data_IF_081436080698
#
_entry.id   IF_081436080698
#
_cell.length_a   1.000
_cell.length_b   1.000
_cell.length_c   1.000
_cell.angle_alpha   90.00
_cell.angle_beta   90.00
_cell.angle_gamma   90.00
#
_symmetry.space_group_name_H-M   'P 1'
#
loop_
_entity.id
_entity.type
_entity.pdbx_description
1 polymer ?
#
# COMPACT_ATOMS: atom_id res chain seq x y z
N UNK A 1 -48.45 -9.28 -1.41
CA UNK A 1 -48.07 -9.81 -0.74
C UNK A 1 -46.48 -8.63 -0.60
N UNK A 2 -46.42 -8.70 0.54
CA UNK A 2 -45.29 -7.26 0.30
C UNK A 2 -43.74 -8.24 0.26
N UNK A 3 -42.94 -8.00 -0.48
CA UNK A 3 -41.57 -8.51 -0.51
C UNK A 3 -40.75 -7.89 0.53
N UNK A 4 -40.82 -8.65 1.91
CA UNK A 4 -39.25 -8.35 2.96
C UNK A 4 -38.20 -8.29 2.17
N UNK A 5 -38.08 -6.86 1.46
CA UNK A 5 -36.70 -6.78 1.03
C UNK A 5 -35.24 -7.46 1.67
N UNK A 6 -34.91 -8.56 1.88
CA UNK A 6 -33.81 -8.91 2.31
C UNK A 6 -32.89 -7.30 2.46
N UNK A 7 -31.93 -7.64 3.52
CA UNK A 7 -31.47 -6.48 3.98
C UNK A 7 -30.09 -6.78 2.85
N UNK A 8 -29.42 -5.61 2.32
CA UNK A 8 -28.18 -6.56 1.25
C UNK A 8 -27.20 -6.52 2.28
N UNK A 9 -26.57 -7.18 1.38
CA UNK A 9 -25.04 -7.64 1.86
C UNK A 9 -23.88 -6.50 2.46
N UNK A 10 -24.57 -5.59 1.19
CA UNK A 10 -23.41 -4.12 1.46
C UNK A 10 -23.98 -3.35 2.65
N UNK A 11 -25.50 -3.01 2.19
CA UNK A 11 -26.34 -2.60 3.42
C UNK A 11 -26.13 -3.48 5.05
N UNK A 12 -25.70 -4.62 5.40
CA UNK A 12 -25.21 -4.93 6.00
C UNK A 12 -23.71 -5.25 6.52
N UNK A 13 -22.95 -4.94 5.51
CA UNK A 13 -21.46 -4.31 6.08
C UNK A 13 -21.36 -2.81 6.57
N UNK A 14 -21.88 -2.37 5.16
CA UNK A 14 -21.91 -0.61 6.11
C UNK A 14 -22.68 -0.33 7.86
N UNK A 15 -23.73 -1.05 7.69
CA UNK A 15 -24.21 -1.00 9.26
C UNK A 15 -22.88 -1.62 10.16
N UNK A 16 -22.55 -2.99 10.04
CA UNK A 16 -21.40 -3.38 10.85
C UNK A 16 -20.28 -2.31 11.05
N UNK A 17 -19.62 -1.77 9.72
CA UNK A 17 -18.73 -0.75 9.83
C UNK A 17 -18.83 0.89 10.47
N UNK A 18 -20.51 1.09 10.69
CA UNK A 18 -20.88 2.47 10.41
C UNK A 18 -21.12 2.60 12.11
N UNK A 19 -21.59 1.94 12.58
CA UNK A 19 -22.32 1.34 14.33
C UNK A 19 -21.20 1.78 15.25
N UNK A 20 -20.04 1.16 14.78
CA UNK A 20 -18.88 1.39 15.91
C UNK A 20 -17.60 2.00 14.83
N UNK A 21 -18.32 3.05 13.78
CA UNK A 21 -17.22 3.14 12.63
C UNK A 21 -15.88 4.22 13.10
N UNK A 22 -16.34 4.90 14.17
CA UNK A 22 -15.05 5.93 14.88
C UNK A 22 -14.02 4.66 16.01
N UNK A 23 -14.62 3.38 16.45
CA UNK A 23 -13.94 2.62 17.36
C UNK A 23 -13.03 1.65 16.51
N UNK A 24 -13.87 1.43 15.64
CA UNK A 24 -12.99 0.56 14.41
C UNK A 24 -12.51 0.99 13.82
N UNK A 25 -12.51 2.49 13.42
CA UNK A 25 -11.10 2.86 12.85
C UNK A 25 -9.92 3.19 13.22
N UNK A 26 -10.16 3.96 14.59
CA UNK A 26 -9.04 4.10 15.49
C UNK A 26 -8.44 2.54 16.03
N UNK A 27 -9.45 1.34 16.82
CA UNK A 27 -8.64 0.19 16.80
C UNK A 27 -7.77 -0.24 15.19
N UNK A 28 -8.41 0.08 14.21
CA UNK A 28 -7.63 -0.49 12.81
C UNK A 28 -5.95 0.44 12.61
N UNK A 29 -5.95 1.80 12.71
CA UNK A 29 -4.88 2.18 13.05
C UNK A 29 -4.04 1.82 13.63
N UNK A 30 -4.81 1.59 15.31
CA UNK A 30 -3.69 1.17 16.12
C UNK A 30 -2.66 0.00 16.03
N UNK A 31 -3.60 -1.00 15.76
CA UNK A 31 -2.99 -2.20 15.43
C UNK A 31 -2.02 -2.30 14.20
N UNK A 32 -2.71 -1.69 12.86
CA UNK A 32 -1.75 -0.96 11.50
C UNK A 32 -0.49 -0.45 12.20
N UNK A 33 -0.47 0.56 13.00
CA UNK A 33 1.21 1.34 13.72
C UNK A 33 1.59 0.47 14.60
N UNK A 34 0.85 -0.68 15.44
CA UNK A 34 1.81 -0.92 15.89
C UNK A 34 2.67 -2.22 15.26
N UNK A 35 2.58 -2.93 14.13
CA UNK A 35 2.95 -3.44 12.93
C UNK A 35 3.85 -3.20 12.72
N UNK A 36 3.96 -1.52 12.52
CA UNK A 36 4.70 -0.62 11.66
C UNK A 36 6.38 -0.08 12.28
N UNK A 37 6.84 -0.65 13.75
CA UNK A 37 7.50 -0.91 14.05
C UNK A 37 8.22 0.68 14.72
N UNK A 38 7.01 1.42 14.72
CA UNK A 38 7.36 2.73 14.92
C UNK A 38 7.70 3.67 13.85
N UNK A 39 8.11 3.32 12.28
CA UNK A 39 9.08 3.85 11.36
C UNK A 39 7.93 4.96 10.96
N UNK A 40 6.66 4.97 11.41
CA UNK A 40 5.94 5.71 11.25
C UNK A 40 5.16 6.52 12.45
N UNK A 41 4.72 7.99 12.16
CA UNK A 41 4.31 8.08 14.08
C UNK A 41 2.69 7.68 13.70
N UNK A 42 2.18 7.34 14.89
CA UNK A 42 0.67 6.67 14.92
C UNK A 42 -0.06 7.86 14.62
N UNK A 43 0.29 9.19 14.37
CA UNK A 43 -1.09 10.19 14.42
C UNK A 43 -1.07 10.18 12.99
N UNK A 44 0.02 9.73 12.27
CA UNK A 44 0.31 9.62 10.77
C UNK A 44 -0.85 8.67 9.96
N UNK A 45 -0.27 7.27 10.44
CA UNK A 45 -1.23 6.13 10.27
C UNK A 45 -2.64 6.60 10.54
N UNK A 46 -2.80 6.97 11.69
CA UNK A 46 -4.61 7.52 12.06
C UNK A 46 -5.34 8.39 10.60
N UNK A 47 -4.13 9.03 10.38
CA UNK A 47 -4.65 9.98 9.28
C UNK A 47 -5.22 9.39 8.18
N UNK A 48 -3.80 8.52 7.71
CA UNK A 48 -3.88 7.79 6.07
C UNK A 48 -5.23 7.00 6.36
N UNK A 49 -5.23 5.97 7.38
CA UNK A 49 -6.59 5.09 7.41
C UNK A 49 -7.56 5.63 7.98
N UNK A 50 -7.83 6.58 8.57
CA UNK A 50 -9.20 7.23 8.71
C UNK A 50 -9.56 7.47 7.16
N UNK A 51 -8.90 8.39 6.53
CA UNK A 51 -9.38 8.82 4.86
C UNK A 51 -9.73 7.91 4.15
N UNK A 52 -9.25 6.61 4.63
CA UNK A 52 -9.28 5.41 3.73
C UNK A 52 -10.36 4.24 4.23
N UNK A 53 -10.54 4.09 5.72
CA UNK A 53 -11.90 4.25 6.12
C UNK A 53 -13.33 4.74 5.86
N UNK A 54 -13.11 5.77 5.47
CA UNK A 54 -14.48 6.83 5.22
C UNK A 54 -14.76 6.65 3.30
N UNK A 55 -13.29 6.70 2.61
CA UNK A 55 -13.68 6.40 1.05
C UNK A 55 -14.44 4.98 1.20
N UNK A 56 -13.91 3.73 2.00
CA UNK A 56 -13.89 2.66 1.76
C UNK A 56 -15.52 1.93 2.10
N UNK A 57 -16.16 2.80 3.44
CA UNK A 57 -17.62 3.14 3.71
C UNK A 57 -18.47 3.53 2.67
N UNK A 58 -18.36 4.83 2.25
CA UNK A 58 -18.50 5.62 0.81
C UNK A 58 -18.64 4.34 -0.22
N UNK A 59 -17.73 3.71 -0.59
CA UNK A 59 -17.68 2.78 -1.98
C UNK A 59 -18.79 1.62 -1.62
N UNK A 60 -18.71 1.65 -0.52
CA UNK A 60 -19.66 -0.38 0.14
C UNK A 60 -21.48 0.34 -0.26
N UNK A 61 -21.46 1.98 0.55
CA UNK A 61 -22.55 2.02 0.15
C UNK A 61 -23.38 2.83 -0.91
N UNK A 62 -22.11 2.42 -2.34
CA UNK A 62 -22.40 2.26 -3.36
C UNK A 62 -23.22 0.51 -4.24
N UNK A 63 -23.15 -0.20 -3.19
CA UNK A 63 -23.44 -1.46 -3.22
C UNK A 63 -22.90 -2.38 -4.34
N UNK A 64 -21.94 -1.77 -4.30
CA UNK A 64 -20.70 -2.87 -5.09
C UNK A 64 -19.83 -3.58 -3.95
N UNK A 65 -19.29 -4.79 -4.58
CA UNK A 65 -18.05 -5.31 -3.65
C UNK A 65 -16.90 -5.81 -4.12
N UNK A 66 -17.22 -5.19 -6.12
CA UNK A 66 -15.57 -5.51 -6.61
C UNK A 66 -14.56 -4.17 -6.47
N UNK A 67 -13.74 -4.31 -6.10
CA UNK A 67 -12.93 -3.08 -6.18
C UNK A 67 -12.29 -2.30 -7.33
N UNK A 68 -12.68 -2.74 -8.52
CA UNK A 68 -12.57 -2.41 -9.64
C UNK A 68 -13.53 -1.22 -10.37
N UNK A 69 -14.60 -0.94 -9.72
CA UNK A 69 -15.70 -0.50 -10.00
C UNK A 69 -15.29 0.48 -10.01
N UNK A 70 -16.06 2.09 -10.49
CA UNK A 70 -16.07 3.34 -10.08
C UNK A 70 -16.60 3.85 -8.73
N UNK A 71 -17.09 3.08 -7.99
CA UNK A 71 -16.99 3.44 -6.78
C UNK A 71 -16.10 3.60 -5.75
N UNK A 72 -15.35 2.43 -5.93
CA UNK A 72 -13.59 1.88 -5.52
C UNK A 72 -12.14 2.79 -5.72
N UNK A 73 -13.01 3.74 -6.65
CA UNK A 73 -11.68 4.71 -7.59
C UNK A 73 -11.02 5.60 -6.29
N UNK A 74 -11.39 6.24 -5.31
CA UNK A 74 -11.14 7.00 -4.20
C UNK A 74 -10.46 5.80 -3.68
N UNK A 75 -10.73 4.54 -3.29
CA UNK A 75 -9.50 3.41 -2.78
C UNK A 75 -8.98 3.38 -2.96
N UNK A 76 -8.74 3.05 -4.58
CA UNK A 76 -7.77 2.95 -5.26
C UNK A 76 -6.80 4.05 -5.24
N UNK A 77 -7.02 5.19 -5.12
CA UNK A 77 -6.13 6.03 -5.71
C UNK A 77 -5.20 6.50 -4.16
N UNK A 78 -6.17 6.05 -2.74
CA UNK A 78 -5.21 6.53 -1.34
C UNK A 78 -4.43 4.98 -1.58
N UNK A 79 -4.85 4.26 -1.71
CA UNK A 79 -4.24 2.36 -1.77
C UNK A 79 -3.02 2.72 -2.77
N UNK A 80 -2.58 3.58 -3.57
CA UNK A 80 -1.61 3.84 -4.83
C UNK A 80 -0.73 5.00 -4.14
N UNK A 81 -1.29 5.40 -3.60
CA UNK A 81 -0.15 6.81 -2.71
C UNK A 81 0.58 5.92 -1.24
N UNK A 82 -0.61 5.44 -0.67
CA UNK A 82 -0.06 4.34 0.39
C UNK A 82 1.13 3.94 0.10
N UNK A 83 0.98 2.92 -1.34
CA UNK A 83 1.87 1.77 -1.70
C UNK A 83 3.11 2.70 -2.12
N UNK A 84 2.71 3.82 -2.81
CA UNK A 84 4.04 4.43 -3.07
C UNK A 84 4.77 5.04 -2.50
N UNK A 85 3.98 5.15 -0.90
CA UNK A 85 4.92 5.81 -0.18
C UNK A 85 5.50 4.83 0.63
N UNK A 86 5.57 4.05 1.03
CA UNK A 86 6.07 2.72 1.86
C UNK A 86 6.82 2.13 1.01
N UNK A 87 6.92 2.21 -0.64
CA UNK A 87 8.22 1.58 -1.42
C UNK A 87 9.10 2.37 -1.44
N UNK A 88 9.05 3.80 -1.54
CA UNK A 88 9.94 4.76 -1.59
C UNK A 88 10.60 4.47 0.20
N UNK A 89 10.19 4.47 0.97
CA UNK A 89 10.44 4.85 2.72
C UNK A 89 11.05 2.96 2.86
N UNK A 90 10.99 2.48 2.17
CA UNK A 90 11.98 1.02 2.32
C UNK A 90 10.64 0.12 2.90
N UNK A 91 9.74 0.14 3.08
CA UNK A 91 8.99 -0.95 4.16
C UNK A 91 8.72 -2.35 2.64
N UNK A 92 8.55 -3.45 3.71
CA UNK A 92 8.34 -4.57 2.53
C UNK A 92 6.48 -4.27 2.23
N UNK A 93 6.88 -5.06 0.92
CA UNK A 93 5.16 -5.50 0.39
C UNK A 93 4.52 -5.93 1.44
N UNK A 94 4.72 -6.58 2.34
CA UNK A 94 3.87 -7.48 3.74
C UNK A 94 3.79 -6.15 4.70
N UNK A 95 4.46 -5.29 5.26
CA UNK A 95 4.35 -4.24 5.75
C UNK A 95 3.45 -3.58 5.25
N UNK A 96 3.11 -3.29 3.89
CA UNK A 96 2.30 -2.19 3.19
C UNK A 96 0.65 -2.63 3.28
N UNK A 97 0.70 -4.50 2.84
CA UNK A 97 -0.56 -4.94 2.89
C UNK A 97 -1.30 -4.66 3.92
N UNK A 98 -0.74 -5.40 5.07
CA UNK A 98 -0.85 -5.03 6.61
C UNK A 98 -1.81 -4.03 6.73
N UNK A 99 -1.81 -3.01 6.13
CA UNK A 99 -2.65 -1.51 6.05
C UNK A 99 -3.91 -1.89 5.99
N UNK A 100 -4.30 -2.77 5.25
CA UNK A 100 -5.62 -2.85 4.55
C UNK A 100 -6.30 -3.98 4.53
N UNK A 101 -5.09 -5.25 5.26
CA UNK A 101 -5.70 -6.69 5.81
C UNK A 101 -5.68 -6.46 7.28
N UNK A 102 -5.50 -6.15 7.90
CA UNK A 102 -5.57 -5.91 9.30
C UNK A 102 -7.14 -5.49 9.52
N UNK A 103 -7.85 -4.82 8.52
CA UNK A 103 -9.29 -4.65 8.91
C UNK A 103 -10.33 -5.69 9.29
N UNK A 104 -9.88 -7.34 8.71
CA UNK A 104 -10.24 -8.26 9.15
C UNK A 104 -10.09 -8.36 10.21
N UNK A 105 -9.31 -8.24 10.85
CA UNK A 105 -9.27 -8.54 12.64
C UNK A 105 -9.98 -8.04 13.56
N UNK A 106 -10.13 -6.36 13.34
CA UNK A 106 -10.58 -5.53 13.55
C UNK A 106 -12.09 -5.94 13.77
N UNK A 107 -13.13 -6.50 12.36
CA UNK A 107 -13.74 -6.42 12.39
C UNK A 107 -14.24 -8.29 12.85
N UNK A 108 -14.12 -8.80 12.57
CA UNK A 108 -14.37 -10.19 13.58
C UNK A 108 -14.76 -9.91 14.69
N UNK A 109 -14.64 -9.58 15.53
CA UNK A 109 -14.97 -9.23 16.95
C UNK A 109 -16.41 -8.87 17.13
N UNK A 110 -16.86 -7.82 16.05
CA UNK A 110 -17.94 -7.41 16.11
C UNK A 110 -19.27 -8.14 15.65
N UNK A 111 -19.10 -9.14 14.40
CA UNK A 111 -20.07 -10.23 14.22
C UNK A 111 -20.85 -10.97 15.49
N UNK A 112 -22.05 -10.88 15.12
CA UNK A 112 -22.94 -11.24 16.68
C UNK A 112 -23.16 -12.98 16.34
N UNK A 113 -22.17 -13.30 15.01
CA UNK A 113 -22.53 -14.57 15.30
C UNK A 113 -24.20 -15.22 13.97
N UNK A 114 -24.90 -14.50 13.88
CA UNK A 114 -25.78 -14.42 12.87
C UNK A 114 -25.02 -14.79 11.25
N UNK A 115 -26.24 -15.44 10.73
CA UNK A 115 -25.26 -16.24 9.17
C UNK A 115 -25.53 -14.66 8.18
N UNK A 116 -26.15 -13.98 8.21
CA UNK A 116 -26.33 -12.37 7.67
C UNK A 116 -24.57 -11.72 7.86
N UNK A 117 -24.31 -11.93 9.03
CA UNK A 117 -22.85 -11.82 9.69
C UNK A 117 -21.51 -12.34 9.09
N UNK A 118 -21.97 -13.42 8.50
CA UNK A 118 -20.90 -14.40 8.30
C UNK A 118 -21.00 -14.05 6.89
N UNK A 119 -22.18 -14.14 6.25
CA UNK A 119 -22.04 -14.03 4.85
C UNK A 119 -21.42 -12.79 4.59
N UNK A 120 -21.55 -11.18 5.03
CA UNK A 120 -20.84 -10.61 5.03
C UNK A 120 -19.49 -10.02 5.00
N UNK A 121 -19.41 -10.94 6.15
CA UNK A 121 -17.67 -10.83 6.50
C UNK A 121 -16.79 -11.50 5.67
N UNK A 122 -17.18 -12.53 5.47
CA UNK A 122 -16.73 -13.43 3.92
C UNK A 122 -16.67 -12.53 2.45
N UNK A 123 -17.45 -12.12 2.36
CA UNK A 123 -17.52 -10.78 0.78
C UNK A 123 -16.63 -9.87 1.13
N UNK A 124 -16.68 -8.91 2.20
CA UNK A 124 -15.35 -8.11 2.91
C UNK A 124 -14.23 -8.43 2.94
N UNK A 125 -13.75 -9.85 3.68
CA UNK A 125 -12.63 -10.41 3.58
C UNK A 125 -12.40 -10.96 2.05
N UNK A 126 -13.05 -11.08 1.25
CA UNK A 126 -12.37 -11.22 -0.44
C UNK A 126 -12.08 -9.84 -1.03
N UNK A 127 -12.81 -8.88 -1.12
CA UNK A 127 -12.80 -7.76 -1.08
C UNK A 127 -11.18 -7.31 -0.30
N UNK A 128 -11.38 -7.39 0.60
CA UNK A 128 -10.10 -6.97 1.20
C UNK A 128 -8.67 -7.82 0.21
N UNK A 129 -8.84 -8.51 0.35
CA UNK A 129 -8.18 -9.66 -0.31
C UNK A 129 -7.42 -9.34 -1.58
N UNK A 130 -8.45 -8.63 -2.43
CA UNK A 130 -8.24 -7.92 -3.78
C UNK A 130 -7.73 -6.65 -3.08
N UNK A 131 -8.11 -5.85 -2.81
CA UNK A 131 -7.08 -4.41 -2.32
C UNK A 131 -5.90 -4.78 -2.14
N UNK A 132 -5.64 -6.09 -1.03
CA UNK A 132 -4.52 -6.07 -0.27
C UNK A 132 -3.40 -6.31 -1.54
N UNK A 133 -3.79 -7.53 -2.51
CA UNK A 133 -3.26 -7.65 -3.73
C UNK A 133 -2.71 -6.24 -4.55
N UNK A 134 -4.16 -5.66 -4.97
CA UNK A 134 -3.60 -4.40 -5.58
C UNK A 134 -2.47 -3.58 -5.09
N UNK A 135 -2.19 -3.45 -3.97
CA UNK A 135 -1.66 -2.43 -3.07
C UNK A 135 0.14 -3.45 -3.25
N UNK A 136 0.33 -4.52 -3.09
CA UNK A 136 1.41 -5.26 -3.72
C UNK A 136 1.41 -5.18 -5.22
N UNK A 137 0.74 -5.22 -6.11
CA UNK A 137 1.16 -4.86 -7.62
C UNK A 137 1.69 -3.68 -7.38
N UNK A 138 0.67 -2.41 -6.81
CA UNK A 138 1.50 -1.02 -7.12
C UNK A 138 3.10 -0.83 -6.06
N UNK A 139 3.48 -1.62 -5.31
CA UNK A 139 4.02 -1.46 -4.33
C UNK A 139 5.46 -1.79 -5.36
N UNK A 140 5.28 -2.97 -6.29
CA UNK A 140 6.46 -3.90 -7.01
C UNK A 140 6.45 -3.09 -7.77
N UNK A 141 5.48 -2.53 -9.13
CA UNK A 141 5.80 -1.31 -9.66
C UNK A 141 6.38 -0.09 -9.46
N UNK A 142 6.35 0.49 -8.36
CA UNK A 142 7.04 1.14 -8.22
C UNK A 142 8.90 1.16 -7.49
N UNK A 143 8.92 -0.18 -6.62
CA UNK A 143 10.17 -0.41 -6.71
C UNK A 143 10.19 -0.61 -8.17
N UNK A 144 9.96 -1.13 -8.80
CA UNK A 144 11.02 -1.42 -10.24
C UNK A 144 11.57 -0.19 -10.83
N UNK A 145 10.35 0.79 -11.04
CA UNK A 145 10.81 2.25 -11.50
C UNK A 145 11.76 2.92 -10.86
N UNK A 146 11.93 2.65 -9.27
CA UNK A 146 13.03 3.38 -8.39
C UNK A 146 14.14 2.64 -8.77
N UNK A 147 14.50 0.98 -8.69
CA UNK A 147 15.58 0.74 -9.46
C UNK A 147 15.99 0.80 -10.69
N UNK A 148 15.10 1.10 -11.89
CA UNK A 148 15.88 1.64 -13.01
C UNK A 148 15.82 3.46 -12.86
N UNK A 149 15.47 4.21 -11.89
CA UNK A 149 16.18 5.43 -11.98
C UNK A 149 17.20 5.55 -11.33
N UNK A 150 17.70 4.96 -10.20
CA UNK A 150 18.99 4.41 -9.68
C UNK A 150 19.89 4.32 -11.02
N UNK A 151 19.47 2.90 -11.15
CA UNK A 151 20.46 2.54 -12.12
C UNK A 151 20.62 3.58 -13.67
N UNK A 152 19.97 4.11 -14.27
CA UNK A 152 20.35 4.96 -14.90
C UNK A 152 21.38 5.97 -14.13
N UNK A 153 20.96 6.65 -13.68
CA UNK A 153 22.15 7.53 -12.48
C UNK A 153 22.95 7.19 -11.95
N UNK A 154 23.48 5.67 -11.47
CA UNK A 154 24.91 5.17 -11.61
C UNK A 154 25.92 5.64 -12.98
N UNK A 155 24.92 5.02 -14.29
CA UNK A 155 25.56 5.35 -15.19
C UNK A 155 25.86 6.32 -15.72
N UNK A 156 25.10 7.29 -15.27
CA UNK A 156 25.30 8.85 -15.28
C UNK A 156 26.46 9.62 -14.80
N UNK A 157 26.59 8.93 -13.30
CA UNK A 157 27.70 9.54 -12.63
C UNK A 157 29.25 8.28 -13.05
N UNK A 158 28.74 6.85 -13.33
CA UNK A 158 30.06 6.31 -13.67
C UNK A 158 30.47 6.71 -14.87
N UNK A 159 31.83 7.20 -14.73
CA UNK A 159 33.19 7.47 -16.04
C UNK A 159 33.32 6.03 -16.59
N UNK A 160 32.89 6.23 -18.11
CA UNK A 160 32.81 4.79 -18.36
C UNK A 160 34.17 4.12 -18.71
N UNK A 161 34.97 2.92 -18.09
CA UNK A 161 35.90 2.32 -18.11
C UNK A 161 36.17 1.78 -19.99
N UNK A 162 35.89 2.15 -20.50
CA UNK A 162 36.28 1.76 -22.28
C UNK A 162 37.70 0.90 -22.37
N UNK A 163 37.30 -0.22 -22.91
CA UNK A 163 38.83 -1.38 -23.00
C UNK A 163 39.24 -0.94 -24.97
N UNK A 164 40.89 -0.76 -23.86
CA UNK A 164 41.04 -0.04 -25.44
C UNK A 164 42.32 -1.71 -26.50
N UNK A 165 42.41 -2.40 -25.76
CA UNK A 165 43.03 -3.22 -26.00
C UNK A 165 43.40 -4.21 -25.08
N UNK A 166 43.82 -5.52 -25.27
CA UNK A 166 44.42 -6.85 -24.46
C UNK A 166 44.82 -6.26 -23.96
N UNK A 167 44.65 -6.06 -22.22
CA UNK A 167 45.42 -6.02 -21.40
C UNK A 167 45.20 -4.16 -20.93
N UNK A 168 44.65 -3.89 -21.54
CA UNK A 168 44.55 -2.55 -22.14
C UNK A 168 43.45 -1.27 -21.65
N UNK A 169 42.99 -0.44 -20.21
CA UNK A 169 41.55 0.09 -20.69
C UNK A 169 41.96 1.81 -19.86
N UNK A 170 40.79 2.22 -20.83
CA UNK A 170 40.78 3.67 -20.79
C UNK A 170 39.81 4.35 -19.71
N UNK A 171 40.29 4.95 -18.71
CA UNK A 171 39.73 5.88 -17.86
C UNK A 171 39.65 7.05 -17.62
N UNK A 172 38.42 7.82 -18.02
CA UNK A 172 38.31 8.96 -18.36
C UNK A 172 38.27 9.93 -16.95
N UNK A 173 39.32 10.47 -17.00
CA UNK A 173 39.84 11.38 -15.73
C UNK A 173 39.11 13.03 -15.51
N UNK A 174 38.07 13.63 -15.34
CA UNK A 174 37.30 14.34 -15.33
C UNK A 174 37.10 15.21 -13.97
N UNK A 175 38.14 16.26 -13.98
CA UNK A 175 38.12 17.58 -13.07
C UNK A 175 38.55 17.07 -11.80
N UNK A 176 38.61 17.93 -10.37
CA UNK A 176 39.31 17.54 -9.06
C UNK A 176 38.64 16.31 -8.93
N UNK A 177 37.76 15.84 -8.56
CA UNK A 177 37.17 14.61 -7.85
C UNK A 177 37.98 13.50 -8.12
N UNK A 178 38.79 13.22 -8.88
CA UNK A 178 39.86 12.27 -8.63
C UNK A 178 41.24 12.53 -8.73
N UNK A 179 41.55 13.59 -7.73
CA UNK A 179 42.82 14.22 -7.26
C UNK A 179 43.65 12.98 -6.38
N UNK A 180 42.90 11.60 -5.61
CA UNK A 180 43.42 10.82 -5.08
C UNK A 180 43.98 9.97 -6.04
N UNK A 181 43.18 9.26 -7.49
CA UNK A 181 43.79 8.31 -8.03
C UNK A 181 45.11 8.68 -8.95
N UNK A 182 44.89 10.40 -9.35
CA UNK A 182 45.57 11.26 -9.88
C UNK A 182 47.38 11.12 -9.41
N UNK A 183 47.53 10.90 -8.18
CA UNK A 183 48.45 10.64 -7.24
C UNK A 183 49.31 9.46 -7.58
N UNK A 184 48.62 8.14 -7.87
CA UNK A 184 48.82 7.14 -8.24
C UNK A 184 49.72 6.21 -9.17
N UNK A 185 48.91 7.24 -10.21
CA UNK A 185 49.65 7.14 -11.75
C UNK A 185 50.45 7.96 -12.27
N UNK A 186 51.21 8.87 -11.53
CA UNK A 186 52.60 9.22 -11.78
C UNK A 186 53.52 8.77 -10.93
#
# INVERSE_FOLDING_TARGET
MYAVSGESVTDRLVGLLSVQGEDLGAQWAERVSSSLGGRISSAEVQRELHELFSALVDALGGGSLDARTEEFGEVRALLTELSRNRARQGFSPSETAVSILALKEVLEPVLTGKDTDVEAYLQFSGLLDKLGLFTIEVYTRTREELIAAQAEQLLELSTPVVKLWDGVIGVPLVGTLDSARTMVVM
#
